data_IF_830608346313
#
_entry.id   IF_830608346313
#
_cell.length_a   1.000
_cell.length_b   1.000
_cell.length_c   1.000
_cell.angle_alpha   90.00
_cell.angle_beta   90.00
_cell.angle_gamma   90.00
#
_symmetry.space_group_name_H-M   'P 1'
#
loop_
_entity.id
_entity.type
_entity.pdbx_description
1 polymer ?
#
# COMPACT_ATOMS: atom_id res chain seq x y z
N UNK A 1 27.28 -24.83 6.67
CA UNK A 1 26.75 -23.61 7.36
C UNK A 1 26.80 -22.80 5.59
N UNK A 2 28.48 -23.24 5.01
CA UNK A 2 27.92 -22.40 3.82
C UNK A 2 27.37 -22.68 2.79
N UNK A 3 27.10 -24.73 2.56
CA UNK A 3 26.39 -25.34 1.62
C UNK A 3 24.76 -24.45 2.25
N UNK A 4 24.62 -24.19 3.56
CA UNK A 4 23.36 -23.96 3.46
C UNK A 4 23.23 -22.38 3.35
N UNK A 5 24.27 -21.23 3.22
CA UNK A 5 24.33 -19.92 2.85
C UNK A 5 24.07 -19.64 1.72
N UNK A 6 24.19 -21.08 0.67
CA UNK A 6 24.16 -21.08 -1.21
C UNK A 6 22.87 -21.12 -1.57
N UNK A 7 22.50 -22.52 -0.43
CA UNK A 7 21.28 -23.12 -1.00
C UNK A 7 20.33 -22.13 0.08
N UNK A 8 20.43 -21.58 0.74
CA UNK A 8 19.79 -20.44 1.41
C UNK A 8 19.25 -19.39 0.25
N UNK A 9 20.12 -18.79 -0.49
CA UNK A 9 20.49 -18.06 -1.68
C UNK A 9 19.24 -18.19 -2.75
N UNK A 10 19.42 -19.74 -2.91
CA UNK A 10 18.75 -20.01 -3.79
C UNK A 10 17.17 -20.52 -3.40
N UNK A 11 17.32 -20.61 -2.38
CA UNK A 11 15.66 -20.83 -1.45
C UNK A 11 14.91 -19.57 -1.17
N UNK A 12 15.75 -18.62 -1.21
CA UNK A 12 15.87 -17.81 -0.69
C UNK A 12 14.50 -16.99 -2.05
N UNK A 13 14.82 -17.24 -3.03
CA UNK A 13 14.19 -16.84 -4.20
C UNK A 13 13.22 -17.24 -4.69
N UNK A 14 13.61 -18.50 -4.43
CA UNK A 14 11.67 -19.36 -4.20
C UNK A 14 10.97 -18.97 -3.14
N UNK A 15 11.31 -18.87 -2.30
CA UNK A 15 10.48 -18.31 -0.81
C UNK A 15 9.55 -16.56 -1.28
N UNK A 16 10.69 -16.13 -1.80
CA UNK A 16 10.44 -14.90 -2.12
C UNK A 16 9.25 -14.74 -3.12
N UNK A 17 9.21 -15.34 -3.81
CA UNK A 17 7.88 -15.66 -4.79
C UNK A 17 6.87 -16.22 -4.24
N UNK A 18 6.75 -17.08 -3.62
CA UNK A 18 5.98 -18.26 -2.50
C UNK A 18 5.52 -16.78 -1.58
N UNK A 19 6.28 -15.85 -1.03
CA UNK A 19 5.80 -15.11 0.02
C UNK A 19 5.55 -13.98 -0.58
N UNK A 20 5.55 -13.73 -1.85
CA UNK A 20 4.86 -12.84 -2.53
C UNK A 20 3.88 -12.94 -2.64
N UNK A 21 3.03 -14.06 -2.91
CA UNK A 21 1.67 -14.32 -3.28
C UNK A 21 0.49 -14.24 -1.79
N UNK A 22 1.75 -14.85 -0.79
CA UNK A 22 1.16 -14.43 0.47
C UNK A 22 0.95 -13.13 0.94
N UNK A 23 2.29 -12.83 0.65
CA UNK A 23 2.18 -11.03 1.11
C UNK A 23 0.93 -10.30 0.42
N UNK A 24 0.72 -10.44 -0.97
CA UNK A 24 0.15 -9.76 -1.93
C UNK A 24 -1.44 -10.16 -1.04
N UNK A 25 -1.75 -11.23 -0.45
CA UNK A 25 -2.67 -11.85 -0.17
C UNK A 25 -3.46 -11.21 1.10
N UNK A 26 -2.46 -11.24 1.97
CA UNK A 26 -2.46 -10.07 3.45
C UNK A 26 -2.75 -8.99 2.84
N UNK A 27 -1.70 -8.19 2.35
CA UNK A 27 -2.78 -6.41 1.82
C UNK A 27 -3.88 -6.09 1.44
N UNK A 28 -4.25 -7.40 0.29
CA UNK A 28 -5.32 -7.17 -0.06
C UNK A 28 -5.83 -7.22 1.06
N UNK A 29 -6.06 -7.81 1.71
CA UNK A 29 -7.25 -8.03 3.09
C UNK A 29 -7.13 -6.78 3.75
N UNK A 30 -5.95 -6.13 3.89
CA UNK A 30 -6.21 -5.13 4.95
C UNK A 30 -6.37 -3.89 3.90
N UNK A 31 -6.27 -3.87 2.76
CA UNK A 31 -6.95 -2.56 1.78
C UNK A 31 -8.01 -3.01 2.02
N UNK A 32 -8.84 -4.30 1.76
CA UNK A 32 -10.22 -4.69 1.67
C UNK A 32 -11.31 -4.30 2.97
N UNK A 33 -10.28 -4.11 4.23
CA UNK A 33 -10.78 -3.34 5.22
C UNK A 33 -10.99 -1.87 5.92
N UNK A 34 -10.26 -1.23 4.65
CA UNK A 34 -10.13 0.36 4.49
C UNK A 34 -12.14 0.62 4.31
N UNK A 35 -12.13 1.54 4.82
CA UNK A 35 -13.30 2.46 4.40
C UNK A 35 -13.67 2.94 3.35
N UNK A 36 -14.47 3.14 2.83
CA UNK A 36 -14.53 3.75 1.09
C UNK A 36 -14.09 4.86 1.05
N UNK A 37 -14.05 5.88 1.93
CA UNK A 37 -13.55 7.10 1.95
C UNK A 37 -11.96 6.89 1.93
N UNK A 38 -11.62 5.89 2.98
CA UNK A 38 -9.84 5.64 3.21
C UNK A 38 -9.45 5.32 1.50
N UNK A 39 -10.02 4.46 0.72
CA UNK A 39 -9.48 4.10 -0.41
C UNK A 39 -9.67 4.96 -1.17
N UNK A 40 -10.34 5.91 -1.36
CA UNK A 40 -10.58 7.23 -2.28
C UNK A 40 -9.26 8.49 -1.78
N UNK A 41 -8.99 8.40 -0.66
CA UNK A 41 -8.03 9.40 -0.39
C UNK A 41 -6.57 8.62 -0.79
N UNK A 42 -6.52 7.41 -0.52
CA UNK A 42 -5.83 6.48 -1.10
C UNK A 42 -4.92 6.38 -1.91
N UNK A 43 -6.33 6.26 -3.32
CA UNK A 43 -5.72 6.52 -4.82
C UNK A 43 -5.21 8.19 -5.19
N UNK A 44 -5.75 9.15 -4.01
CA UNK A 44 -5.61 10.41 -4.26
C UNK A 44 -3.57 10.73 -4.35
N UNK A 45 -3.68 9.88 -3.12
CA UNK A 45 -2.17 10.24 -2.31
C UNK A 45 -1.06 9.22 -3.48
N UNK A 46 -1.89 7.81 -3.83
CA UNK A 46 -1.20 7.24 -4.92
C UNK A 46 0.16 8.02 -6.20
N UNK A 47 -1.84 8.86 -6.31
CA UNK A 47 -1.13 9.68 -7.81
C UNK A 47 -0.47 10.93 -7.40
N UNK A 48 -0.01 11.29 -5.90
CA UNK A 48 0.87 12.39 -5.96
C UNK A 48 -0.03 13.99 -5.60
N UNK A 49 -1.46 13.27 -5.57
CA UNK A 49 -2.31 14.67 -4.94
C UNK A 49 -1.85 15.02 -3.81
N UNK A 50 -1.99 17.09 -3.82
CA UNK A 50 -1.85 17.17 -2.20
C UNK A 50 -3.43 17.10 -1.81
N UNK A 51 -3.32 16.93 -0.28
CA UNK A 51 -4.30 17.24 0.22
C UNK A 51 -5.28 17.78 0.11
N UNK A 52 -5.29 19.20 -0.58
CA UNK A 52 -6.23 20.16 -0.86
C UNK A 52 -7.10 19.23 -1.69
N UNK A 53 -6.35 19.10 -2.90
CA UNK A 53 -6.89 18.69 -4.18
C UNK A 53 -7.91 17.33 -3.68
N UNK A 54 -7.13 16.29 -2.91
CA UNK A 54 -7.83 15.32 -2.54
C UNK A 54 -9.37 15.62 -1.99
N UNK A 55 -9.38 16.86 -1.18
CA UNK A 55 -10.26 17.23 -0.55
C UNK A 55 -11.35 17.89 -0.95
N UNK A 56 -11.25 18.78 -2.13
CA UNK A 56 -11.89 19.29 -3.10
C UNK A 56 -12.52 18.15 -3.81
N UNK A 57 -11.66 17.17 -4.19
CA UNK A 57 -12.29 16.22 -5.31
C UNK A 57 -13.39 15.33 -4.67
N UNK A 58 -13.05 15.47 -3.51
CA UNK A 58 -14.15 14.34 -2.78
C UNK A 58 -14.93 14.70 -1.65
N UNK A 59 -14.85 16.83 -1.72
CA UNK A 59 -16.20 17.22 -0.72
C UNK A 59 -15.66 17.23 0.19
N UNK A 60 -14.55 16.72 0.91
CA UNK A 60 -14.27 17.05 2.44
C UNK A 60 -12.54 17.94 2.63
N UNK A 61 -13.32 18.48 3.58
CA UNK A 61 -12.19 19.46 4.02
C UNK A 61 -10.63 18.96 4.16
N UNK A 62 -9.91 19.51 3.55
CA UNK A 62 -7.83 19.24 3.58
C UNK A 62 -7.83 18.94 5.00
N UNK A 63 -8.75 19.31 6.10
CA UNK A 63 -8.51 18.84 7.67
C UNK A 63 -8.48 17.61 7.56
N UNK A 64 -9.96 17.01 7.24
CA UNK A 64 -10.29 15.77 7.05
C UNK A 64 -9.50 14.78 6.15
N UNK A 65 -8.64 14.90 4.56
CA UNK A 65 -8.20 14.18 4.41
C UNK A 65 -7.21 13.87 5.11
N UNK A 66 -6.05 14.55 5.54
CA UNK A 66 -4.95 14.59 6.86
C UNK A 66 -5.63 13.50 7.56
N UNK A 67 -6.48 13.77 8.07
CA UNK A 67 -7.13 13.05 9.23
C UNK A 67 -7.14 11.33 8.73
N UNK A 68 -7.96 10.86 7.40
CA UNK A 68 -7.81 10.09 6.69
C UNK A 68 -6.44 9.41 6.24
N UNK A 69 -5.71 10.29 5.64
CA UNK A 69 -4.16 9.92 5.46
C UNK A 69 -3.27 9.06 6.06
N UNK A 70 -3.31 9.77 7.36
CA UNK A 70 -2.79 9.27 8.89
C UNK A 70 -3.08 8.30 8.84
N UNK A 71 -4.33 7.84 8.93
CA UNK A 71 -4.93 6.64 9.45
C UNK A 71 -4.93 5.38 8.84
N UNK A 72 -4.71 6.00 7.35
CA UNK A 72 -4.28 5.06 6.41
C UNK A 72 -2.75 4.67 5.95
N UNK A 73 -2.28 5.40 6.33
CA UNK A 73 -0.64 5.14 6.26
C UNK A 73 -0.25 4.30 7.83
N UNK A 74 -1.03 4.47 8.83
CA UNK A 74 -0.86 3.30 9.98
C UNK A 74 -1.38 2.02 9.45
N UNK A 75 -2.76 1.85 8.39
CA UNK A 75 -3.15 0.89 8.77
C UNK A 75 -2.48 0.31 7.33
N UNK A 76 -2.22 0.78 6.09
CA UNK A 76 -1.30 0.12 5.43
C UNK A 76 0.54 0.06 5.67
N UNK A 77 0.52 0.66 6.69
CA UNK A 77 2.25 0.45 7.04
C UNK A 77 3.27 0.97 5.96
N UNK A 78 2.97 2.13 5.89
CA UNK A 78 3.33 2.88 4.64
C UNK A 78 3.56 4.28 5.14
N UNK A 79 4.97 5.30 4.36
CA UNK A 79 4.74 6.59 5.43
C UNK A 79 4.63 7.65 4.18
N UNK A 80 4.69 7.26 2.62
CA UNK A 80 4.82 8.34 1.57
C UNK A 80 3.64 8.15 0.95
N UNK A 81 3.80 8.90 -0.25
CA UNK A 81 2.82 8.89 -1.76
C UNK A 81 3.54 7.77 -2.50
N UNK A 82 4.62 7.52 -2.34
CA UNK A 82 5.59 6.01 -3.18
C UNK A 82 5.44 5.08 -2.52
N UNK A 83 5.38 4.94 -1.52
CA UNK A 83 4.97 3.61 -0.55
C UNK A 83 3.75 3.25 -0.86
N UNK A 84 2.98 4.67 -0.44
CA UNK A 84 1.30 4.06 -1.22
C UNK A 84 1.23 3.28 -2.49
N UNK A 85 1.56 3.75 -3.35
CA UNK A 85 1.16 3.89 -4.74
C UNK A 85 1.83 2.54 -4.94
N UNK A 86 3.42 1.97 -4.56
CA UNK A 86 3.52 0.66 -4.79
C UNK A 86 2.59 -0.26 -3.72
N UNK A 87 2.11 -0.29 -2.76
CA UNK A 87 1.45 -0.95 -2.29
C UNK A 87 0.26 -1.45 -2.95
N UNK A 88 -0.69 0.04 -3.44
CA UNK A 88 -1.67 -0.38 -4.26
C UNK A 88 -1.22 -1.24 -5.65
N UNK A 89 -0.40 -1.22 -6.27
CA UNK A 89 0.09 -1.44 -7.79
C UNK A 89 0.62 -3.28 -7.07
N UNK A 90 0.97 -3.51 -5.85
CA UNK A 90 0.89 -5.08 -5.61
C UNK A 90 -0.15 -5.48 -5.16
N UNK A 91 -1.32 -4.94 -4.93
CA UNK A 91 -2.30 -6.14 -5.35
C UNK A 91 -3.63 -5.51 -6.12
N UNK A 92 -3.05 -4.95 -6.75
CA UNK A 92 -3.54 -4.99 -8.78
C UNK A 92 -4.71 -3.30 -8.72
N UNK A 93 -4.71 -2.90 -7.34
CA UNK A 93 -5.35 -1.55 -7.40
C UNK A 93 -5.46 -0.56 -8.41
N UNK A 94 -3.68 -0.61 -8.73
CA UNK A 94 -3.18 0.87 -9.50
C UNK A 94 -2.68 -0.36 -10.76
N UNK A 95 -2.25 0.05 -11.98
CA UNK A 95 -1.76 -0.50 -12.87
C UNK A 95 -0.48 0.18 -12.69
N UNK A 96 0.56 -1.28 -13.42
CA UNK A 96 1.76 -0.79 -13.00
C UNK A 96 2.40 0.15 -13.85
#
# INVERSE_FOLDING_TARGET
>A
ERLLAAVKKAVTASMEEFESDSEIETLRKIYDALTPREKEVALGVSKGELNKVIGYNLGISERTVKMHRANLCTKLNVTNAVEMAAFLRKIGVLDA
#
